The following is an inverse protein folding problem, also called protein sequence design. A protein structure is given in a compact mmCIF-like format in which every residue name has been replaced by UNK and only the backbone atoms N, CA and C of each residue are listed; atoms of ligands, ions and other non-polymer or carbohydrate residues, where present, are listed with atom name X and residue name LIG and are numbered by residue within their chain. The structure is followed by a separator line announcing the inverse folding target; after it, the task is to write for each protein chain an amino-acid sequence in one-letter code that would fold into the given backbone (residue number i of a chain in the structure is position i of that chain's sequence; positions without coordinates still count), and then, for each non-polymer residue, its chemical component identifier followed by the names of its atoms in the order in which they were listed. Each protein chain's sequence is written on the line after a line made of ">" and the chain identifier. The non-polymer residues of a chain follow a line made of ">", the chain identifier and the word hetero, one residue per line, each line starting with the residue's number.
data_IF_546266586325
#
_entry.id   IF_546266586325
#
_cell.length_a   1.000
_cell.length_b   1.000
_cell.length_c   1.000
_cell.angle_alpha   90.00
_cell.angle_beta   90.00
_cell.angle_gamma   90.00
#
_symmetry.space_group_name_H-M   'P 1'
#
loop_
_entity.id
_entity.type
_entity.pdbx_description
1 polymer ?
#
# COMPACT_ATOMS: atom_id res chain seq x y z
N UNK A 1 -8.12 7.14 -14.48
CA UNK A 1 -8.99 6.26 -14.15
C UNK A 1 -7.66 4.90 -13.93
N UNK A 2 -7.15 4.31 -15.07
CA UNK A 2 -6.28 2.70 -15.47
C UNK A 2 -5.05 3.04 -14.37
N UNK A 3 -4.52 3.92 -14.32
CA UNK A 3 -3.38 4.39 -13.31
C UNK A 3 -3.60 3.72 -11.97
N UNK A 4 -4.75 4.44 -10.87
CA UNK A 4 -4.68 4.71 -10.00
C UNK A 4 -5.69 2.77 -9.90
N UNK A 5 -6.19 2.37 -10.26
CA UNK A 5 -6.44 1.25 -10.10
C UNK A 5 -5.54 0.16 -10.14
N UNK A 6 -4.70 0.22 -10.99
CA UNK A 6 -3.26 -0.56 -10.80
C UNK A 6 -2.40 -0.01 -9.94
N UNK A 7 -2.21 1.05 -9.23
CA UNK A 7 -1.50 1.31 -7.98
C UNK A 7 -2.17 1.08 -6.92
N UNK A 8 -3.65 0.89 -6.67
CA UNK A 8 -4.11 0.32 -5.78
C UNK A 8 -4.09 -1.61 -5.37
N UNK A 9 -4.62 -1.81 -7.10
CA UNK A 9 -3.77 -3.38 -6.94
C UNK A 9 -1.92 -3.98 -6.42
N UNK A 10 -1.48 -3.07 -7.05
CA UNK A 10 -0.33 -3.63 -6.60
C UNK A 10 -0.17 -3.79 -4.59
N UNK A 11 -0.49 -2.58 -3.92
CA UNK A 11 -0.77 -3.00 -3.13
C UNK A 11 -1.35 -3.89 -2.45
N UNK A 12 -2.97 -4.11 -2.75
CA UNK A 12 -3.61 -5.34 -2.05
C UNK A 12 -2.85 -6.35 -2.62
N UNK A 13 -2.65 -6.66 -3.77
CA UNK A 13 -1.95 -8.06 -3.30
C UNK A 13 -0.54 -8.39 -3.23
N UNK A 14 -0.22 -7.42 -2.48
CA UNK A 14 1.13 -7.59 -0.83
C UNK A 14 0.15 -7.92 -0.25
N UNK A 15 -0.84 -6.89 0.74
CA UNK A 15 -1.55 -7.44 1.67
C UNK A 15 -2.11 -8.38 1.62
N UNK A 16 -2.22 -8.87 0.67
CA UNK A 16 -3.00 -10.49 0.73
C UNK A 16 -1.99 -11.61 0.63
N UNK A 17 -0.68 -11.00 0.07
CA UNK A 17 0.37 -12.62 -0.02
C UNK A 17 1.15 -12.20 1.83
N UNK A 18 0.69 -11.15 2.40
CA UNK A 18 1.40 -11.48 3.61
C UNK A 18 3.23 -10.92 3.65
N UNK A 19 3.08 -11.05 2.93
CA UNK A 19 4.58 -10.21 2.29
C UNK A 19 5.23 -9.01 3.09
N UNK A 20 6.30 -8.31 2.29
CA UNK A 20 7.06 -7.47 2.92
C UNK A 20 5.95 -6.12 2.33
N UNK A 21 5.35 -4.35 3.09
CA UNK A 21 4.88 -4.04 2.52
C UNK A 21 5.44 -3.33 0.80
N UNK A 22 4.06 -2.60 0.29
CA UNK A 22 4.32 -2.38 -0.98
C UNK A 22 5.20 -1.14 -1.02
N UNK A 23 6.52 -1.07 -1.18
CA UNK A 23 7.40 -0.15 -1.72
C UNK A 23 7.47 0.40 -3.15
N UNK A 24 6.96 1.88 -3.12
CA UNK A 24 7.36 2.31 -4.11
C UNK A 24 7.58 4.11 -4.02
N UNK A 25 8.77 4.68 -4.62
CA UNK A 25 8.61 6.26 -4.38
C UNK A 25 7.97 7.24 -5.30
N UNK A 26 7.14 6.06 -5.91
CA UNK A 26 6.23 7.07 -7.50
C UNK A 26 5.09 8.09 -6.62
N UNK A 27 5.23 9.20 -7.70
CA UNK A 27 4.46 10.18 -6.81
C UNK A 27 2.98 10.61 -6.50
N UNK A 28 1.83 9.24 -7.03
CA UNK A 28 1.33 8.88 -6.89
C UNK A 28 0.63 8.11 -6.03
N UNK A 29 1.67 7.72 -4.98
CA UNK A 29 1.14 7.27 -3.91
C UNK A 29 1.26 8.28 -2.55
N UNK A 30 1.91 9.63 -3.07
CA UNK A 30 2.08 10.66 -2.15
C UNK A 30 0.83 11.09 -2.29
N UNK A 31 -0.14 11.28 -3.56
CA UNK A 31 -1.38 11.81 -4.10
C UNK A 31 -2.04 11.12 -3.40
N UNK A 32 -2.45 9.93 -3.67
CA UNK A 32 -3.10 9.16 -3.04
C UNK A 32 -3.09 8.90 -0.90
N UNK A 33 -1.94 9.16 -0.40
CA UNK A 33 -1.77 9.50 0.94
C UNK A 33 -3.06 10.83 1.34
N UNK A 34 -2.29 11.77 0.51
CA UNK A 34 -2.85 12.86 1.05
C UNK A 34 -4.65 13.34 0.75
N UNK A 35 -4.92 12.06 -0.46
CA UNK A 35 -6.74 11.90 -0.73
C UNK A 35 -7.02 10.91 0.65
N UNK A 36 -5.95 10.22 1.77
CA UNK A 36 -6.32 9.27 2.49
C UNK A 36 -7.14 7.84 2.22
N UNK A 37 -6.59 7.50 0.59
CA UNK A 37 -6.75 6.22 -0.13
C UNK A 37 -6.05 5.47 0.67
N UNK A 38 -4.62 5.67 0.61
CA UNK A 38 -3.37 4.85 1.27
C UNK A 38 -3.01 5.59 2.69
N UNK A 39 -2.56 4.59 3.20
CA UNK A 39 -1.08 5.02 4.63
C UNK A 39 0.02 4.51 4.45
N UNK A 40 1.08 5.11 4.95
CA UNK A 40 2.20 4.50 5.57
C UNK A 40 2.65 3.38 6.30
N UNK A 41 2.75 2.02 5.97
CA UNK A 41 2.90 1.13 6.71
C UNK A 41 4.29 0.63 6.75
N UNK A 42 4.79 0.59 8.33
CA UNK A 42 5.85 0.45 8.85
C UNK A 42 5.68 -1.32 8.97
N UNK A 43 6.64 -2.23 8.95
CA UNK A 43 6.64 -3.41 10.11
C UNK A 43 7.85 -3.73 10.07
N UNK A 44 8.16 -4.17 11.24
CA UNK A 44 9.81 -4.94 11.62
C UNK A 44 9.42 -5.99 11.08
N UNK A 45 10.56 -6.80 10.62
CA UNK A 45 10.68 -7.50 10.20
C UNK A 45 12.20 -8.70 11.19
N UNK A 46 12.51 -9.82 11.07
CA UNK A 46 13.37 -10.55 11.41
C UNK A 46 13.93 -10.88 13.58
N UNK A 47 14.39 -11.48 13.95
CA UNK A 47 14.49 -11.98 14.71
C UNK A 47 16.08 -10.95 15.72
N UNK A 48 17.16 -11.56 15.24
CA UNK A 48 18.11 -10.83 16.18
C UNK A 48 19.18 -10.30 15.09
N UNK A 49 18.21 -9.85 13.77
CA UNK A 49 18.89 -8.23 13.33
C UNK A 49 17.59 -7.94 12.65
N UNK A 50 16.81 -7.29 13.77
CA UNK A 50 15.28 -6.33 12.77
C UNK A 50 15.32 -5.37 11.85
N UNK A 51 14.85 -5.74 10.85
CA UNK A 51 14.85 -4.73 10.12
C UNK A 51 13.40 -4.02 9.87
N UNK A 52 13.59 -2.79 9.83
CA UNK A 52 11.99 -1.66 9.64
C UNK A 52 12.22 -1.79 8.06
N UNK A 53 11.22 -2.14 7.92
CA UNK A 53 10.49 -2.05 6.40
C UNK A 53 9.45 -1.23 6.30
N UNK A 54 9.46 0.00 5.46
CA UNK A 54 8.52 0.72 5.26
C UNK A 54 7.85 1.10 3.64
N UNK A 55 6.49 0.90 3.59
CA UNK A 55 5.65 0.94 2.12
C UNK A 55 4.45 1.52 2.65
N UNK A 56 3.82 1.18 1.71
CA UNK A 56 1.92 1.28 1.69
C UNK A 56 1.05 0.56 1.41
N UNK A 57 0.08 1.01 2.48
CA UNK A 57 -1.32 0.18 2.99
C UNK A 57 -2.23 0.72 2.37
N UNK A 58 -3.59 0.14 2.05
CA UNK A 58 -4.93 0.75 1.93
C UNK A 58 -5.37 1.01 2.72
N UNK A 59 -6.00 2.08 2.83
CA UNK A 59 -6.88 2.64 4.10
C UNK A 59 -8.05 1.97 4.13
N UNK A 60 -9.13 1.91 4.64
CA UNK A 60 -10.18 1.20 4.97
C UNK A 60 -11.02 2.26 3.49
N UNK A 61 -10.98 3.48 3.23
CA UNK A 61 -11.66 4.30 2.47
C UNK A 61 -10.78 3.37 1.17
N UNK A 62 -9.42 3.23 0.93
CA UNK A 62 -9.32 3.30 -0.41
C UNK A 62 -9.09 1.17 -0.87
N UNK A 63 -9.66 0.73 0.57
CA UNK A 63 -9.97 -0.54 0.38
C UNK A 63 -11.74 -0.93 -0.68
N UNK A 64 -12.39 0.57 0.04
CA UNK A 64 -13.55 0.50 -0.89
C UNK A 64 -13.90 0.99 -2.19
N UNK A 65 -12.84 1.89 -2.18
CA UNK A 65 -12.58 2.66 -3.61
C UNK A 65 -12.09 1.32 -4.70
N UNK A 66 -11.13 0.78 -4.33
CA UNK A 66 -10.28 -0.49 -4.77
C UNK A 66 -11.41 -1.41 -4.98
N UNK A 67 -12.18 -1.78 -4.34
CA UNK A 67 -13.61 -2.75 -4.47
C UNK A 67 -14.70 -2.41 -5.15
N UNK A 68 -14.75 -0.96 -5.44
CA UNK A 68 -15.80 -0.15 -6.19
C UNK A 68 -15.54 -0.11 -7.89
N UNK A 69 -14.00 -0.16 -8.06
CA UNK A 69 -13.54 -0.24 -9.45
C UNK A 69 -12.89 -1.75 -9.93
N UNK A 70 -13.81 -2.93 -8.69
CA UNK A 70 -12.76 -4.22 -9.60
C UNK A 70 -14.71 -4.45 -10.09
#
# INVERSE_FOLDING_TARGET
>A
MLKRHKALEKIFEREMAGTLPFQSRAKIYTELEADGIVEKYTRLFGGQFPITVTGWALTQKGRFIYCQEC
#
